data_IF_759537736744
#
_entry.id   IF_759537736744
#
_cell.length_a   1.000
_cell.length_b   1.000
_cell.length_c   1.000
_cell.angle_alpha   90.00
_cell.angle_beta   90.00
_cell.angle_gamma   90.00
#
_symmetry.space_group_name_H-M   'P 1'
#
loop_
_entity.id
_entity.type
_entity.pdbx_description
1 polymer ?
#
# COMPACT_ATOMS: atom_id res chain seq x y z
N UNK A 1 24.86 -7.65 12.26
CA UNK A 1 24.78 -7.53 13.97
C UNK A 1 23.55 -6.65 13.61
N UNK A 2 22.81 -6.92 15.45
CA UNK A 2 21.67 -6.36 15.59
C UNK A 2 21.93 -4.39 15.60
N UNK A 3 22.79 -4.26 15.69
CA UNK A 3 22.87 -2.45 15.46
C UNK A 3 22.25 -2.14 13.94
N UNK A 4 23.05 -2.93 12.84
CA UNK A 4 22.57 -3.17 11.78
C UNK A 4 21.10 -3.16 11.75
N UNK A 5 20.26 -3.60 12.01
CA UNK A 5 19.09 -4.41 11.96
C UNK A 5 18.24 -3.14 12.29
N UNK A 6 18.07 -2.49 13.36
CA UNK A 6 17.73 -1.22 13.76
C UNK A 6 17.99 -0.25 13.25
N UNK A 7 18.84 0.05 12.49
CA UNK A 7 19.32 1.08 12.11
C UNK A 7 18.44 1.16 10.77
N UNK A 8 18.51 -0.15 10.07
CA UNK A 8 17.56 -0.21 8.52
C UNK A 8 16.36 -0.20 9.03
N UNK A 9 15.74 -0.88 9.90
CA UNK A 9 14.42 -0.64 10.42
C UNK A 9 14.11 0.99 10.41
N UNK A 10 14.94 1.89 11.48
CA UNK A 10 14.69 3.01 11.31
C UNK A 10 14.33 3.84 10.04
N UNK A 11 15.72 3.70 9.33
CA UNK A 11 15.23 4.41 7.81
C UNK A 11 14.03 3.65 7.25
N UNK A 12 13.72 2.51 6.95
CA UNK A 12 12.89 2.18 6.12
C UNK A 12 11.03 2.71 7.10
N UNK A 13 11.03 2.62 8.46
CA UNK A 13 10.05 3.32 8.93
C UNK A 13 10.23 4.94 8.35
N UNK A 14 10.88 5.52 8.52
CA UNK A 14 10.71 6.96 7.96
C UNK A 14 10.62 7.11 6.66
N UNK A 15 11.53 6.60 5.65
CA UNK A 15 11.05 6.85 4.22
C UNK A 15 9.62 6.26 4.25
N UNK A 16 9.40 4.93 4.39
CA UNK A 16 7.92 4.15 4.45
C UNK A 16 6.66 5.65 5.10
N UNK A 17 6.61 6.15 5.92
CA UNK A 17 5.96 7.11 6.53
C UNK A 17 5.87 8.53 5.53
N UNK A 18 7.42 8.44 4.92
CA UNK A 18 6.97 10.10 4.24
C UNK A 18 6.49 9.38 2.80
N UNK A 19 6.31 7.94 2.75
CA UNK A 19 5.67 8.07 1.07
C UNK A 19 4.02 7.99 1.12
N UNK A 20 3.86 7.55 2.36
CA UNK A 20 2.60 7.08 3.11
C UNK A 20 1.50 9.14 3.28
N UNK A 21 2.54 9.56 3.55
CA UNK A 21 2.10 11.06 3.93
C UNK A 21 2.02 11.97 2.24
N UNK A 22 3.26 11.71 1.65
CA UNK A 22 2.90 12.23 0.47
C UNK A 22 1.64 11.73 -0.56
N UNK A 23 1.23 10.18 -0.30
CA UNK A 23 0.73 9.78 -1.18
C UNK A 23 -0.82 10.36 -0.76
N UNK A 24 -1.00 10.52 0.45
CA UNK A 24 -2.01 10.39 1.37
C UNK A 24 -2.75 12.02 0.78
N UNK A 25 -1.41 13.19 0.95
CA UNK A 25 -1.70 14.29 0.19
C UNK A 25 -1.98 14.47 -1.30
N UNK A 26 -1.53 13.90 -2.72
CA UNK A 26 -1.65 13.57 -3.01
C UNK A 26 -3.25 13.05 -3.51
N UNK A 27 -3.51 12.26 -2.94
CA UNK A 27 -5.16 12.16 -2.89
C UNK A 27 -6.02 13.11 -2.18
N UNK A 28 -6.17 13.66 -1.36
CA UNK A 28 -6.45 14.88 -0.81
C UNK A 28 -6.47 16.24 -1.93
N UNK A 29 -5.50 16.20 -2.38
CA UNK A 29 -5.34 17.29 -3.43
C UNK A 29 -6.31 16.95 -4.68
N UNK A 30 -6.15 15.39 -5.01
CA UNK A 30 -7.20 14.92 -6.11
C UNK A 30 -8.32 15.67 -5.91
N UNK A 31 -9.29 15.01 -4.57
CA UNK A 31 -10.47 14.99 -3.77
C UNK A 31 -10.84 17.28 -3.91
N UNK A 32 -9.62 17.75 -3.78
CA UNK A 32 -9.96 19.07 -3.39
C UNK A 32 -10.80 20.06 -4.53
N UNK A 33 -10.42 18.92 -5.91
CA UNK A 33 -11.10 19.53 -7.62
C UNK A 33 -12.52 19.15 -7.56
N UNK A 34 -13.20 18.68 -6.64
CA UNK A 34 -14.50 18.77 -6.25
C UNK A 34 -14.88 17.62 -8.16
N UNK A 35 -14.25 16.95 -8.31
CA UNK A 35 -14.41 16.24 -9.50
C UNK A 35 -13.75 14.85 -9.10
N UNK A 36 -14.44 13.69 -8.43
CA UNK A 36 -14.05 12.31 -8.72
C UNK A 36 -13.19 11.80 -9.63
N UNK A 37 -13.60 12.20 -10.90
CA UNK A 37 -12.99 11.19 -11.93
C UNK A 37 -11.79 11.86 -12.36
N UNK A 38 -11.66 13.51 -12.48
CA UNK A 38 -9.92 14.19 -12.41
C UNK A 38 -9.44 13.48 -10.89
N UNK A 39 -9.35 13.10 -9.70
CA UNK A 39 -8.96 12.77 -8.61
C UNK A 39 -8.55 11.20 -9.19
N UNK A 40 -9.43 10.27 -9.82
CA UNK A 40 -9.23 9.35 -9.52
C UNK A 40 -8.00 8.97 -11.07
N UNK A 41 -7.79 9.66 -11.81
CA UNK A 41 -7.26 10.05 -12.71
C UNK A 41 -5.33 10.43 -12.15
N UNK A 42 -5.81 11.40 -11.42
CA UNK A 42 -4.70 12.07 -10.80
C UNK A 42 -4.05 11.06 -9.94
N UNK A 43 -4.70 10.52 -8.86
CA UNK A 43 -4.43 9.80 -8.07
C UNK A 43 -3.37 8.64 -9.18
N UNK A 44 -4.01 7.97 -9.71
CA UNK A 44 -3.68 6.90 -10.54
C UNK A 44 -2.43 6.86 -11.12
N UNK A 45 -1.70 8.23 -11.52
CA UNK A 45 -0.78 8.84 -12.25
C UNK A 45 0.51 8.87 -11.61
N UNK A 46 0.00 9.85 -10.36
CA UNK A 46 1.19 10.62 -9.42
C UNK A 46 1.83 10.14 -8.53
N UNK A 47 0.46 8.43 -7.83
CA UNK A 47 1.11 7.79 -7.21
C UNK A 47 2.29 6.73 -7.67
N UNK A 48 2.02 6.57 -9.09
CA UNK A 48 3.18 5.59 -10.01
C UNK A 48 4.68 6.53 -9.83
N UNK A 49 4.42 7.43 -10.00
CA UNK A 49 5.47 8.40 -9.80
C UNK A 49 6.51 8.58 -8.56
N UNK A 50 5.45 8.28 -6.92
CA UNK A 50 6.38 8.35 -6.67
C UNK A 50 6.77 7.15 -5.80
N UNK A 51 6.30 5.88 -6.26
CA UNK A 51 6.69 4.47 -5.96
C UNK A 51 7.75 4.65 -6.84
N UNK A 52 8.13 4.98 -7.92
CA UNK A 52 9.28 5.37 -8.92
C UNK A 52 10.16 5.97 -8.50
N UNK A 53 9.88 7.08 -7.78
CA UNK A 53 10.65 8.09 -7.08
C UNK A 53 11.39 7.25 -6.08
N UNK A 54 10.58 6.50 -5.14
CA UNK A 54 11.31 5.84 -4.08
C UNK A 54 12.24 4.57 -4.01
N UNK A 55 11.76 4.47 -5.24
CA UNK A 55 12.89 2.58 -6.07
C UNK A 55 14.28 3.14 -6.67
N UNK A 56 14.47 4.27 -6.72
CA UNK A 56 15.72 4.78 -7.24
C UNK A 56 17.29 4.92 -6.19
N UNK A 57 16.34 4.81 -5.06
CA UNK A 57 17.26 4.35 -3.69
C UNK A 57 17.46 2.88 -3.42
N UNK A 58 18.23 2.58 -2.46
CA UNK A 58 18.66 1.43 -1.89
C UNK A 58 17.52 0.65 -2.02
N UNK A 59 16.24 0.92 -1.59
CA UNK A 59 14.69 0.03 -1.76
C UNK A 59 13.91 -0.03 -2.18
N UNK A 60 13.26 -1.09 -2.56
CA UNK A 60 12.46 -0.82 -3.12
C UNK A 60 11.07 -1.31 -2.68
N UNK A 61 10.14 -0.51 -3.06
CA UNK A 61 8.63 -0.19 -2.50
C UNK A 61 7.58 -0.46 -3.62
N UNK A 62 6.84 -1.43 -2.84
CA UNK A 62 5.85 -1.89 -3.37
C UNK A 62 4.09 -1.55 -2.86
N UNK A 63 3.39 -1.42 -3.23
CA UNK A 63 1.85 -1.58 -3.25
C UNK A 63 1.06 -2.67 -2.87
N UNK A 64 0.99 -3.72 -2.14
CA UNK A 64 -0.13 -4.85 -2.80
C UNK A 64 -1.15 -4.88 -2.21
N UNK A 65 -2.10 -5.83 -2.83
CA UNK A 65 -4.09 -5.70 -2.23
C UNK A 65 -4.09 -7.19 -2.23
N UNK A 66 -4.77 -8.27 -1.55
CA UNK A 66 -5.55 -8.99 -2.02
C UNK A 66 -6.86 -8.76 -2.64
N UNK A 67 -7.48 -7.61 -2.96
CA UNK A 67 -8.49 -7.17 -3.78
C UNK A 67 -7.96 -6.06 -4.12
N UNK A 68 -7.11 -5.83 -5.42
CA UNK A 68 -6.47 -4.86 -6.18
C UNK A 68 -7.46 -4.41 -7.16
N UNK A 69 -7.06 -2.85 -7.36
CA UNK A 69 -8.06 -2.13 -8.66
C UNK A 69 -7.10 -1.93 -9.68
N UNK A 70 -5.50 -2.15 -9.54
CA UNK A 70 -4.55 -1.78 -10.58
C UNK A 70 -3.84 -3.12 -10.06
N UNK A 71 -4.13 -4.22 -11.59
CA UNK A 71 -3.29 -5.77 -11.50
C UNK A 71 -2.31 -5.43 -11.11
N UNK A 72 -1.22 -4.70 -11.18
CA UNK A 72 0.14 -4.67 -10.89
C UNK A 72 0.25 -4.37 -9.51
N UNK A 73 -0.59 -4.46 -8.66
CA UNK A 73 -0.84 -4.52 -7.40
C UNK A 73 -1.19 -6.14 -6.69
N UNK A 74 -0.96 -6.67 -7.29
CA UNK A 74 -1.39 -8.11 -7.20
C UNK A 74 0.00 -8.62 -6.43
N UNK A 75 -0.38 -9.23 -5.18
CA UNK A 75 0.40 -10.00 -4.09
C UNK A 75 1.76 -10.75 -4.35
N UNK A 76 2.86 -10.93 -4.55
CA UNK A 76 3.70 -12.27 -4.29
C UNK A 76 2.90 -13.26 -3.19
N UNK A 77 3.17 -14.45 -3.31
CA UNK A 77 3.13 -15.71 -2.19
C UNK A 77 3.11 -15.04 -1.12
N UNK A 78 4.61 -14.75 -0.42
CA UNK A 78 5.15 -14.40 0.86
C UNK A 78 3.92 -12.60 0.98
N UNK A 79 4.17 -11.57 -0.54
CA UNK A 79 3.41 -11.21 0.14
C UNK A 79 1.70 -11.37 0.50
N UNK A 80 1.10 -12.33 0.18
CA UNK A 80 -0.37 -12.59 0.54
C UNK A 80 0.15 -13.10 2.15
N UNK A 81 1.00 -14.00 2.10
CA UNK A 81 1.01 -14.14 3.91
C UNK A 81 0.65 -13.03 4.58
N UNK A 82 1.73 -12.11 4.21
CA UNK A 82 1.67 -10.91 5.26
C UNK A 82 0.02 -10.44 5.55
N UNK A 83 -0.71 -9.71 4.37
CA UNK A 83 -1.26 -9.36 3.61
C UNK A 83 -2.72 -9.93 4.88
N UNK A 84 -2.79 -11.62 4.43
CA UNK A 84 -3.51 -12.21 4.99
C UNK A 84 -3.42 -12.30 6.93
N UNK A 85 -2.24 -12.17 7.52
CA UNK A 85 -1.45 -11.96 8.96
C UNK A 85 -2.23 -10.49 9.19
N UNK A 86 -2.39 -9.63 8.62
CA UNK A 86 -3.07 -8.49 8.82
C UNK A 86 -4.57 -8.59 8.74
N UNK A 87 -4.83 -9.22 8.12
CA UNK A 87 -6.55 -8.99 7.95
C UNK A 87 -7.14 -10.09 8.91
N UNK A 88 -6.48 -11.19 9.74
CA UNK A 88 -6.36 -11.53 11.12
C UNK A 88 -6.45 -11.04 12.02
N UNK A 89 -4.92 -10.41 12.38
CA UNK A 89 -5.07 -9.40 14.03
C UNK A 89 -6.04 -8.09 13.30
N UNK A 90 -6.52 -7.46 12.57
CA UNK A 90 -7.49 -6.41 12.42
C UNK A 90 -8.54 -6.91 12.69
N UNK A 91 -9.11 -8.01 12.96
CA UNK A 91 -10.12 -8.79 13.61
C UNK A 91 -10.15 -9.06 14.56
N UNK A 92 -9.05 -8.56 15.38
CA UNK A 92 -8.78 -8.82 16.96
C UNK A 92 -9.23 -7.59 17.55
N UNK A 93 -9.07 -7.51 18.87
CA UNK A 93 -9.33 -6.38 19.86
C UNK A 93 -8.25 -5.03 19.09
N UNK A 94 -7.05 -5.51 18.48
CA UNK A 94 -6.42 -4.57 17.75
C UNK A 94 -6.41 -3.64 17.09
N UNK A 95 -7.51 -3.76 16.82
CA UNK A 95 -7.98 -3.34 15.22
C UNK A 95 -7.88 -1.76 14.56
N UNK A 96 -7.14 -1.42 15.78
CA UNK A 96 -6.76 0.41 15.56
C UNK A 96 -5.58 0.58 15.76
N UNK A 97 -4.92 -0.79 16.25
CA UNK A 97 -2.85 -0.42 16.28
C UNK A 97 -2.65 -0.30 14.62
N UNK A 98 -1.41 0.29 14.26
CA UNK A 98 -0.37 0.19 13.23
C UNK A 98 -0.25 -1.60 13.73
N UNK A 99 -0.44 -2.01 12.08
CA UNK A 99 0.24 -3.09 11.49
C UNK A 99 1.57 -3.57 10.84
N UNK A 100 2.12 -4.05 11.73
CA UNK A 100 3.68 -4.12 10.57
C UNK A 100 4.02 -5.09 10.87
N UNK A 101 4.68 -5.60 9.94
CA UNK A 101 5.72 -6.79 9.72
C UNK A 101 7.14 -6.49 9.01
N UNK A 102 8.20 -7.27 10.26
CA UNK A 102 9.93 -6.81 9.72
C UNK A 102 10.18 -8.55 9.91
N UNK A 103 10.85 -8.68 8.62
CA UNK A 103 11.84 -10.05 8.39
C UNK A 103 12.85 -10.09 7.82
N UNK A 104 13.52 -10.60 8.01
CA UNK A 104 14.77 -10.82 6.76
C UNK A 104 14.80 -12.44 6.20
N UNK A 105 14.42 -12.32 4.66
CA UNK A 105 14.36 -13.32 3.93
C UNK A 105 15.95 -13.79 3.42
N UNK A 106 15.61 -14.79 2.66
CA UNK A 106 16.55 -14.46 1.22
C UNK A 106 16.04 -14.73 0.12
N UNK A 107 16.50 -14.06 -0.83
CA UNK A 107 16.28 -14.18 -2.33
C UNK A 107 16.65 -15.16 -3.01
N UNK A 108 16.24 -15.28 -4.39
CA UNK A 108 16.79 -16.52 -5.51
C UNK A 108 18.39 -16.63 -5.47
N UNK A 109 18.80 -15.36 -5.14
CA UNK A 109 20.21 -15.98 -5.04
C UNK A 109 21.08 -15.88 -3.42
N UNK A 110 20.42 -16.29 -2.45
CA UNK A 110 20.68 -16.61 -1.45
C UNK A 110 21.33 -15.16 -0.43
N UNK A 111 21.13 -14.52 -1.15
CA UNK A 111 21.03 -12.96 -0.32
C UNK A 111 20.35 -12.53 0.44
N UNK A 112 20.80 -11.61 1.32
CA UNK A 112 20.05 -11.82 2.39
C UNK A 112 18.96 -10.36 2.20
N UNK A 113 18.09 -10.23 2.25
CA UNK A 113 16.72 -9.12 1.71
C UNK A 113 16.06 -8.37 3.55
N UNK A 114 16.22 -7.45 3.85
CA UNK A 114 15.74 -6.66 5.21
C UNK A 114 14.00 -6.50 4.16
N UNK A 115 12.63 -7.15 4.84
CA UNK A 115 11.87 -6.19 4.22
C UNK A 115 11.17 -6.05 5.16
N UNK A 116 10.35 -4.76 5.47
CA UNK A 116 9.51 -3.83 6.09
C UNK A 116 7.95 -4.19 5.39
N UNK A 117 6.77 -4.41 5.87
CA UNK A 117 5.23 -4.29 5.56
C UNK A 117 4.46 -3.19 6.50
N UNK A 118 3.95 -1.93 5.86
CA UNK A 118 2.90 -1.33 7.38
C UNK A 118 2.01 -1.66 6.24
N UNK A 119 0.57 -2.16 6.81
CA UNK A 119 -0.97 -2.28 6.54
C UNK A 119 -1.48 -0.92 5.99
N UNK A 120 -2.21 -0.56 5.13
CA UNK A 120 -3.09 -0.11 4.50
C UNK A 120 -4.42 0.00 4.91
N UNK A 121 -4.82 0.92 6.15
CA UNK A 121 -6.69 0.97 6.15
C UNK A 121 -7.21 1.50 5.68
N UNK A 122 -8.48 1.00 5.13
CA UNK A 122 -9.56 2.07 4.84
C UNK A 122 -9.95 3.35 5.59
N UNK A 123 -9.85 4.95 5.17
CA UNK A 123 -10.15 5.28 6.62
C UNK A 123 -11.77 5.76 5.69
N UNK A 124 -12.37 7.16 6.16
CA UNK A 124 -13.27 7.70 5.18
C UNK A 124 -13.83 8.32 4.03
N UNK A 125 -12.59 8.76 4.03
CA UNK A 125 -12.45 9.51 2.46
C UNK A 125 -12.26 8.13 1.55
N UNK A 126 -11.59 7.19 1.77
CA UNK A 126 -11.11 5.93 0.71
C UNK A 126 -12.59 5.51 0.49
N UNK A 127 -13.89 5.41 1.34
CA UNK A 127 -15.20 5.36 0.59
C UNK A 127 -15.76 5.83 -0.19
N UNK A 128 -15.74 6.88 -0.65
CA UNK A 128 -15.89 7.24 -1.76
C UNK A 128 -15.75 6.81 -3.05
N UNK A 129 -14.30 5.96 -3.00
CA UNK A 129 -13.72 5.01 -4.51
C UNK A 129 -13.76 3.45 -3.74
N UNK A 130 -13.94 3.29 -2.92
CA UNK A 130 -13.75 1.63 -2.44
C UNK A 130 -14.81 0.91 -1.97
N UNK A 131 -15.98 2.16 -1.50
CA UNK A 131 -17.03 1.65 -0.38
C UNK A 131 -17.97 0.41 -1.06
N UNK A 132 -19.13 0.98 -0.30
CA UNK A 132 -20.03 0.01 -1.68
C UNK A 132 -21.68 0.59 -2.02
N UNK A 133 -21.21 2.23 -1.93
CA UNK A 133 -21.91 3.02 -2.59
C UNK A 133 -21.43 3.81 -3.25
N UNK A 134 -20.80 3.47 -4.31
CA UNK A 134 -20.06 4.52 -5.07
C UNK A 134 -20.91 5.14 -6.39
N UNK A 135 -20.71 6.45 -6.57
CA UNK A 135 -20.97 7.71 -7.23
C UNK A 135 -21.46 6.79 -8.89
N UNK A 136 -22.16 6.68 -9.42
CA UNK A 136 -22.57 5.74 -11.05
C UNK A 136 -21.57 5.78 -11.88
N UNK A 137 -21.76 7.54 -12.24
CA UNK A 137 -20.29 8.11 -12.93
C UNK A 137 -18.76 8.12 -12.79
N UNK A 138 -18.36 7.86 -11.31
CA UNK A 138 -17.28 7.43 -10.90
C UNK A 138 -17.10 5.68 -11.23
N UNK A 139 -18.26 5.17 -10.58
CA UNK A 139 -18.08 3.79 -10.78
C UNK A 139 -17.87 3.49 -12.41
N UNK A 140 -18.23 3.90 -13.38
CA UNK A 140 -17.55 3.73 -14.89
C UNK A 140 -16.64 4.20 -15.63
N UNK A 141 -15.99 5.17 -14.64
CA UNK A 141 -14.84 5.68 -15.13
C UNK A 141 -13.71 4.87 -14.19
N UNK A 142 -14.36 3.93 -13.10
CA UNK A 142 -13.19 3.38 -12.38
C UNK A 142 -13.54 1.98 -13.23
N UNK A 143 -14.35 1.28 -13.90
CA UNK A 143 -14.53 -0.22 -14.77
C UNK A 143 -14.20 0.55 -15.68
N UNK A 144 -13.96 1.86 -16.68
CA UNK A 144 -12.81 1.90 -17.82
C UNK A 144 -11.63 1.43 -17.82
N UNK A 145 -11.40 2.27 -16.43
CA UNK A 145 -9.68 2.03 -16.60
C UNK A 145 -9.04 0.75 -15.59
N UNK A 146 -9.97 0.59 -15.05
CA UNK A 146 -9.61 -1.08 -13.96
C UNK A 146 -10.91 -1.82 -14.78
N UNK A 147 -11.02 -2.38 -15.67
CA UNK A 147 -12.11 -3.49 -15.81
C UNK A 147 -12.29 -4.97 -15.01
N UNK A 148 -11.16 -5.18 -14.23
CA UNK A 148 -10.88 -6.24 -13.33
C UNK A 148 -10.87 -5.89 -11.58
N UNK A 149 -11.43 -4.57 -11.63
CA UNK A 149 -11.56 -4.12 -10.48
C UNK A 149 -11.96 -4.82 -9.27
N UNK A 150 -11.39 -5.35 -8.19
CA UNK A 150 -12.01 -5.80 -7.04
C UNK A 150 -12.00 -5.07 -5.54
N UNK A 151 -11.34 -3.72 -6.23
CA UNK A 151 -11.07 -3.05 -4.88
C UNK A 151 -12.54 -2.39 -4.18
N UNK A 152 -13.44 -3.01 -4.37
CA UNK A 152 -15.01 -2.11 -3.79
C UNK A 152 -15.85 -2.95 -2.63
N UNK A 153 -16.78 -2.44 -2.25
CA UNK A 153 -17.05 -3.19 -0.95
C UNK A 153 -16.46 -3.10 0.68
N UNK A 154 -15.20 -1.83 0.46
CA UNK A 154 -14.83 -2.14 1.91
C UNK A 154 -15.41 -1.15 2.80
N UNK A 155 -15.08 -1.46 4.18
CA UNK A 155 -15.75 -0.79 5.17
C UNK A 155 -14.35 -0.27 5.85
N UNK A 156 -14.96 1.11 6.86
CA UNK A 156 -14.23 1.81 7.63
C UNK A 156 -13.08 0.37 8.30
N UNK A 157 -12.00 1.33 8.84
CA UNK A 157 -10.76 0.14 9.27
C UNK A 157 -9.95 -1.33 8.37
N UNK A 158 -10.89 -1.55 7.45
CA UNK A 158 -10.82 -2.76 6.65
C UNK A 158 -8.85 -2.65 6.33
N UNK A 159 -8.22 -3.72 6.27
CA UNK A 159 -7.37 -3.74 5.50
C UNK A 159 -7.40 -3.45 3.82
N UNK A 160 -6.80 -2.45 3.39
CA UNK A 160 -6.87 -1.98 2.22
C UNK A 160 -5.75 -2.67 1.58
N UNK A 161 -5.05 -2.90 2.09
CA UNK A 161 -3.68 -3.34 1.19
C UNK A 161 -2.22 -3.18 2.12
N UNK A 162 -0.95 -3.44 1.31
CA UNK A 162 0.08 -2.81 2.15
C UNK A 162 1.47 -2.23 1.76
N UNK A 163 2.21 -1.06 1.84
CA UNK A 163 2.99 -1.08 1.51
C UNK A 163 4.11 -2.23 1.66
N UNK A 164 4.96 -2.52 0.78
CA UNK A 164 6.08 -3.37 0.99
C UNK A 164 7.14 -3.14 0.61
N UNK A 165 8.69 -2.82 1.53
CA UNK A 165 9.99 -2.53 0.94
C UNK A 165 10.69 -3.53 1.37
N UNK A 166 11.69 -3.05 0.60
CA UNK A 166 12.85 -4.09 0.44
C UNK A 166 14.22 -3.59 0.65
N UNK A 167 14.97 -4.37 0.97
CA UNK A 167 16.84 -3.47 0.67
C UNK A 167 17.23 -5.20 0.97
N UNK A 168 17.97 -4.76 0.03
CA UNK A 168 19.41 -5.99 0.25
C UNK A 168 20.11 -5.31 1.66
N UNK A 169 20.69 -6.47 2.36
CA UNK A 169 22.02 -6.21 3.15
C UNK A 169 23.30 -7.06 2.68
N UNK A 170 23.76 -5.99 2.30
CA UNK A 170 25.36 -6.34 1.81
C UNK A 170 26.00 -7.08 3.63
N UNK A 171 26.25 -8.59 3.16
CA UNK A 171 27.23 -9.16 4.54
C UNK A 171 28.47 -8.25 4.60
#
# INVERSE_FOLDING_TARGET
TETNKSVILNEAKTLLKETAKQYKNTLIQGLQHNDLKKALKYCNKEVEKLISKDNEKDYTIKRVSLRPRNKNNYPTLYEKEILEKFNKLSLEDNKYLALEHTEIIKDENNNNKFVYAKAIRIKEVCLNCHGSNINNDLKKEIQKLYPDDKAINYKLNDIRGAFVMYRNIKD
#
